data_IF_672368992076
#
_entry.id   IF_672368992076
#
_cell.length_a   1.000
_cell.length_b   1.000
_cell.length_c   1.000
_cell.angle_alpha   90.00
_cell.angle_beta   90.00
_cell.angle_gamma   90.00
#
_symmetry.space_group_name_H-M   'P 1'
#
loop_
_entity.id
_entity.type
_entity.pdbx_description
1 polymer ?
#
# COMPACT_ATOMS: atom_id res chain seq x y z
N UNK A 1 9.50 -2.01 -0.26
CA UNK A 1 8.12 -2.62 0.29
C UNK A 1 8.08 -4.41 0.55
N UNK A 2 6.66 -4.63 0.69
CA UNK A 2 6.52 -6.27 0.95
C UNK A 2 6.01 -7.01 0.15
N UNK A 3 5.96 -7.78 -0.84
CA UNK A 3 5.41 -8.62 -1.37
C UNK A 3 4.99 -10.15 -1.18
N UNK A 4 4.19 -10.51 -0.60
CA UNK A 4 3.88 -11.98 -0.56
C UNK A 4 2.86 -12.54 -1.00
N UNK A 5 1.94 -11.97 -2.08
CA UNK A 5 0.93 -12.35 -3.01
C UNK A 5 0.97 -11.91 -3.96
N UNK A 6 0.90 -12.99 -5.11
CA UNK A 6 0.74 -12.11 -6.56
C UNK A 6 -0.77 -10.54 -6.96
N UNK A 7 -2.00 -11.01 -5.90
CA UNK A 7 -2.92 -10.15 -5.88
C UNK A 7 -2.53 -8.53 -5.79
N UNK A 8 -1.76 -8.79 -5.02
CA UNK A 8 -0.59 -6.77 -5.05
C UNK A 8 0.10 -6.81 -6.05
N UNK A 9 0.00 -7.46 -7.31
CA UNK A 9 1.47 -7.04 -7.90
C UNK A 9 1.37 -5.58 -8.56
N UNK A 10 -0.51 -5.80 -9.47
CA UNK A 10 -0.48 -4.85 -9.81
C UNK A 10 -0.53 -2.85 -9.30
N UNK A 11 -0.43 -2.91 -7.66
CA UNK A 11 -0.13 -1.85 -6.77
C UNK A 11 0.93 -1.44 -6.64
N UNK A 12 1.79 -3.00 -6.45
CA UNK A 12 3.59 -2.63 -6.16
C UNK A 12 3.64 -1.72 -7.17
N UNK A 13 3.61 -2.43 -8.96
CA UNK A 13 4.09 -1.68 -9.77
C UNK A 13 3.74 -0.58 -10.37
N UNK A 14 2.26 -0.19 -9.84
CA UNK A 14 1.69 1.30 -9.66
C UNK A 14 2.65 2.13 -8.66
N UNK A 15 3.39 1.30 -7.66
CA UNK A 15 3.73 2.50 -6.47
C UNK A 15 4.94 2.57 -6.89
N UNK A 16 5.90 1.84 -7.50
CA UNK A 16 7.05 1.88 -8.48
C UNK A 16 7.06 3.33 -9.57
N UNK A 17 6.18 3.10 -10.37
CA UNK A 17 6.31 3.94 -11.12
C UNK A 17 6.00 5.51 -10.29
N UNK A 18 4.82 5.54 -9.41
CA UNK A 18 4.14 6.75 -8.49
C UNK A 18 6.03 7.34 -8.11
N UNK A 19 6.72 6.56 -7.36
CA UNK A 19 8.08 6.81 -6.81
C UNK A 19 9.24 7.37 -7.82
N UNK A 20 8.89 6.76 -9.00
CA UNK A 20 10.30 7.47 -9.69
C UNK A 20 9.61 8.50 -10.51
N UNK A 21 8.56 8.68 -10.73
CA UNK A 21 7.79 9.99 -11.65
C UNK A 21 8.10 10.99 -10.70
N UNK A 22 7.78 11.03 -9.73
CA UNK A 22 8.12 12.20 -8.47
C UNK A 22 9.01 12.30 -8.24
N UNK A 23 10.29 11.48 -8.03
CA UNK A 23 11.69 11.74 -7.80
C UNK A 23 11.83 11.14 -6.48
N UNK A 24 13.00 10.11 -6.96
CA UNK A 24 13.99 9.20 -6.06
C UNK A 24 15.36 10.09 -5.48
N UNK A 25 15.54 11.07 -5.99
CA UNK A 25 16.81 11.89 -5.35
C UNK A 25 16.67 12.11 -4.02
N UNK A 26 17.78 11.88 -2.96
CA UNK A 26 17.88 12.35 -1.87
C UNK A 26 18.81 13.53 -1.35
N UNK A 27 17.83 13.85 -0.53
CA UNK A 27 17.92 15.48 0.24
C UNK A 27 20.08 15.78 0.72
N UNK A 28 20.85 16.67 0.08
CA UNK A 28 21.64 16.86 0.16
C UNK A 28 22.01 16.81 1.74
N UNK A 29 21.26 17.47 2.20
CA UNK A 29 21.42 17.02 3.96
C UNK A 29 22.00 16.20 4.31
N UNK A 30 21.68 14.79 3.96
CA UNK A 30 22.07 13.49 4.28
C UNK A 30 23.34 13.11 3.56
N UNK A 31 24.57 14.01 3.13
CA UNK A 31 25.37 13.48 2.80
C UNK A 31 26.70 14.85 3.46
N UNK A 32 26.47 15.72 3.78
CA UNK A 32 27.20 16.95 4.36
C UNK A 32 28.25 16.57 5.41
N UNK A 33 28.11 15.51 6.11
CA UNK A 33 28.84 15.17 7.32
C UNK A 33 30.50 14.57 7.53
N UNK A 34 30.65 14.68 5.94
CA UNK A 34 32.32 14.38 5.50
C UNK A 34 33.13 15.02 6.35
N UNK A 35 33.82 15.62 6.87
CA UNK A 35 34.93 15.95 7.36
C UNK A 35 35.43 16.78 6.21
N UNK A 36 35.51 18.04 6.35
CA UNK A 36 36.38 18.92 5.07
C UNK A 36 37.85 18.60 5.77
N UNK A 37 38.17 17.43 4.82
CA UNK A 37 39.68 17.10 4.26
C UNK A 37 40.41 18.38 3.55
N UNK A 38 41.26 18.98 4.10
CA UNK A 38 41.81 20.20 3.88
C UNK A 38 42.69 20.34 2.67
N UNK A 39 41.70 19.89 1.47
CA UNK A 39 42.69 19.61 0.52
C UNK A 39 41.88 20.45 -0.98
N UNK A 40 42.66 22.03 -0.93
CA UNK A 40 42.29 22.64 -2.05
C UNK A 40 42.70 22.45 -2.88
N UNK A 41 41.52 21.75 -3.35
CA UNK A 41 42.11 21.40 -5.46
C UNK A 41 40.74 21.71 -5.82
N UNK A 42 40.47 22.45 -6.96
CA UNK A 42 39.47 23.27 -8.21
C UNK A 42 38.09 22.36 -8.01
N UNK A 43 37.15 22.57 -7.41
CA UNK A 43 35.94 22.88 -7.67
C UNK A 43 35.14 21.79 -8.98
N UNK A 44 35.74 21.74 -9.82
CA UNK A 44 35.28 21.03 -11.18
C UNK A 44 34.43 20.05 -10.53
N UNK A 45 33.12 19.45 -9.84
CA UNK A 45 32.74 18.64 -8.74
C UNK A 45 31.44 18.55 -9.60
N UNK A 46 30.90 17.65 -10.46
CA UNK A 46 29.50 17.64 -10.34
C UNK A 46 28.90 16.82 -9.20
N UNK A 47 28.07 17.80 -8.81
CA UNK A 47 27.35 17.21 -7.47
C UNK A 47 26.59 15.66 -7.67
N UNK A 48 27.58 14.84 -6.79
CA UNK A 48 27.25 13.54 -6.49
C UNK A 48 25.40 13.45 -6.22
N UNK A 49 24.79 13.07 -6.90
CA UNK A 49 23.19 12.72 -6.53
C UNK A 49 23.13 11.28 -6.59
N UNK A 50 22.67 11.17 -5.22
CA UNK A 50 22.62 9.78 -4.43
C UNK A 50 20.89 9.37 -4.96
N UNK A 51 20.66 8.87 -5.40
CA UNK A 51 19.17 8.37 -5.24
C UNK A 51 18.77 7.08 -4.66
N UNK A 52 17.39 7.37 -3.67
CA UNK A 52 17.11 6.08 -2.87
C UNK A 52 16.26 5.20 -3.57
N UNK A 53 17.27 3.99 -3.40
CA UNK A 53 16.81 2.61 -3.96
C UNK A 53 15.42 1.65 -3.62
N UNK A 54 15.16 1.43 -4.85
CA UNK A 54 13.80 0.60 -5.07
C UNK A 54 13.59 -0.88 -4.67
N UNK A 55 13.19 -1.19 -3.29
CA UNK A 55 13.64 -2.72 -2.86
C UNK A 55 12.06 -3.29 -2.40
N UNK A 56 12.04 -4.26 -2.88
CA UNK A 56 11.05 -5.65 -2.43
C UNK A 56 11.39 -6.60 -1.92
N UNK A 57 10.63 -7.01 -0.80
CA UNK A 57 10.74 -7.98 0.08
C UNK A 57 10.00 -9.22 -0.21
N UNK A 58 10.46 -10.06 -0.90
CA UNK A 58 9.52 -10.82 -1.63
C UNK A 58 9.76 -12.40 -0.94
N UNK A 59 8.52 -13.42 -0.85
CA UNK A 59 8.30 -14.41 -0.52
C UNK A 59 8.52 -15.67 -1.50
N UNK A 60 9.25 -16.62 -1.06
CA UNK A 60 9.28 -18.38 -1.99
C UNK A 60 7.58 -18.59 -2.56
N UNK A 61 6.43 -18.06 -1.86
CA UNK A 61 5.11 -18.07 -2.67
C UNK A 61 4.85 -17.18 -3.97
N UNK A 62 5.93 -15.87 -4.38
CA UNK A 62 5.19 -14.87 -5.30
C UNK A 62 6.26 -15.70 -6.43
N UNK A 63 5.31 -16.16 -7.66
CA UNK A 63 5.16 -16.69 -8.95
C UNK A 63 6.36 -15.94 -9.89
N UNK A 64 6.78 -16.85 -10.69
CA UNK A 64 7.73 -16.27 -11.38
C UNK A 64 7.75 -14.76 -12.16
N UNK A 65 6.17 -14.76 -12.76
CA UNK A 65 5.83 -13.81 -13.38
C UNK A 65 5.85 -12.61 -12.85
N UNK A 66 5.04 -12.69 -11.37
CA UNK A 66 5.09 -11.49 -10.96
C UNK A 66 6.72 -11.15 -10.26
N UNK A 67 7.27 -11.76 -10.29
CA UNK A 67 8.70 -11.44 -9.74
C UNK A 67 9.20 -10.47 -10.98
N UNK A 68 9.20 -11.52 -12.48
CA UNK A 68 9.86 -10.68 -13.35
C UNK A 68 8.81 -9.09 -13.82
N UNK A 69 7.49 -9.01 -13.44
CA UNK A 69 6.61 -7.84 -12.84
C UNK A 69 7.29 -6.72 -12.03
N UNK A 70 7.65 -6.75 -11.10
CA UNK A 70 8.27 -6.11 -10.31
C UNK A 70 9.77 -6.09 -10.63
N UNK A 71 10.56 -6.62 -10.84
CA UNK A 71 11.86 -5.93 -11.51
C UNK A 71 11.74 -4.96 -12.71
N UNK A 72 10.44 -5.34 -13.51
CA UNK A 72 10.30 -4.55 -14.88
C UNK A 72 10.22 -3.43 -14.31
N UNK A 73 9.25 -3.03 -13.03
CA UNK A 73 8.82 -2.07 -12.62
C UNK A 73 10.00 -1.21 -12.19
N UNK A 74 11.31 -2.04 -11.92
CA UNK A 74 12.36 -1.58 -11.01
C UNK A 74 12.68 -1.37 -9.77
N UNK A 75 11.70 -2.92 -9.19
CA UNK A 75 12.30 -3.28 -7.97
C UNK A 75 12.97 -4.20 -7.76
N UNK A 76 14.44 -4.02 -6.92
CA UNK A 76 15.32 -5.09 -6.62
C UNK A 76 14.84 -6.00 -5.90
N UNK A 77 14.83 -7.48 -6.22
CA UNK A 77 13.90 -7.89 -5.50
C UNK A 77 14.96 -8.58 -4.23
N UNK A 78 14.35 -8.15 -3.11
CA UNK A 78 15.15 -9.56 -1.75
C UNK A 78 14.38 -10.40 -1.29
N UNK A 79 14.92 -11.82 -1.28
CA UNK A 79 14.26 -12.85 -1.08
C UNK A 79 14.40 -12.86 0.39
N UNK A 80 12.97 -13.15 0.87
CA UNK A 80 12.31 -13.20 2.44
C UNK A 80 11.81 -14.76 2.80
N UNK A 81 11.91 -15.36 3.92
CA UNK A 81 11.51 -16.27 4.98
C UNK A 81 10.12 -15.52 4.95
N UNK A 82 9.23 -15.78 5.30
CA UNK A 82 7.79 -15.33 5.52
C UNK A 82 7.64 -15.75 7.02
N UNK A 83 7.93 -14.57 8.06
CA UNK A 83 7.26 -14.81 9.50
C UNK A 83 5.75 -15.13 9.74
N UNK A 84 5.43 -16.04 10.37
CA UNK A 84 4.13 -16.53 10.26
C UNK A 84 3.83 -15.91 12.11
N UNK A 85 2.89 -15.18 12.10
CA UNK A 85 2.24 -14.35 13.25
C UNK A 85 1.36 -15.75 14.27
N UNK A 86 2.06 -15.71 15.09
CA UNK A 86 1.86 -16.47 16.27
C UNK A 86 0.23 -16.33 16.34
N UNK A 87 -0.21 -15.03 16.75
CA UNK A 87 -1.69 -15.04 17.36
C UNK A 87 -2.46 -15.01 16.20
N UNK A 88 -2.45 -15.34 14.74
CA UNK A 88 -2.96 -14.99 13.53
C UNK A 88 -4.36 -16.68 13.44
N UNK A 89 -5.21 -16.99 12.92
CA UNK A 89 -5.61 -18.24 13.18
C UNK A 89 -5.03 -18.56 11.17
N UNK A 90 -4.61 -19.95 11.59
CA UNK A 90 -4.28 -20.57 9.99
C UNK A 90 -5.17 -20.09 8.74
N UNK A 91 -4.30 -19.73 7.65
CA UNK A 91 -4.83 -19.64 6.00
C UNK A 91 -6.02 -18.36 6.59
N UNK A 92 -5.99 -17.15 7.27
CA UNK A 92 -6.42 -16.02 7.32
C UNK A 92 -5.23 -14.98 6.92
N UNK A 93 -5.69 -13.85 6.08
CA UNK A 93 -5.14 -12.44 5.63
C UNK A 93 -3.55 -12.14 6.57
N UNK A 94 -4.04 -12.36 8.01
CA UNK A 94 -3.21 -12.25 8.88
C UNK A 94 -1.57 -13.04 9.44
N UNK A 95 -1.57 -14.43 8.61
CA UNK A 95 -1.22 -15.10 9.01
C UNK A 95 0.37 -15.28 9.03
N UNK A 96 0.94 -14.19 7.69
CA UNK A 96 2.22 -13.89 7.59
C UNK A 96 2.43 -12.23 7.74
N UNK A 97 1.90 -11.67 8.12
CA UNK A 97 1.98 -9.90 8.44
C UNK A 97 2.92 -9.79 8.90
N UNK A 98 3.42 -10.64 9.76
CA UNK A 98 4.70 -10.48 10.90
C UNK A 98 6.46 -10.32 10.13
N UNK A 99 5.81 -10.97 8.63
CA UNK A 99 7.49 -10.77 7.69
C UNK A 99 7.55 -9.26 7.26
N UNK A 100 6.73 -8.33 7.59
CA UNK A 100 7.32 -6.86 7.71
C UNK A 100 8.12 -6.84 8.69
N UNK A 101 8.32 -7.38 9.78
CA UNK A 101 9.48 -7.22 10.75
C UNK A 101 10.83 -7.47 10.00
N UNK A 102 10.99 -8.35 9.08
CA UNK A 102 11.96 -8.52 7.81
C UNK A 102 12.88 -7.13 7.54
N UNK A 103 11.70 -6.12 8.04
CA UNK A 103 12.70 -4.39 7.65
C UNK A 103 14.08 -4.27 8.12
N UNK A 104 13.76 -4.73 9.48
CA UNK A 104 15.01 -4.16 10.28
C UNK A 104 16.36 -5.53 9.95
N UNK A 105 16.20 -6.32 9.18
CA UNK A 105 17.26 -6.90 8.33
C UNK A 105 18.06 -6.07 7.52
N UNK A 106 17.61 -5.29 6.72
CA UNK A 106 18.27 -4.45 5.32
C UNK A 106 19.24 -3.61 5.89
N UNK A 107 20.22 -4.02 6.68
CA UNK A 107 21.13 -3.18 7.11
C UNK A 107 22.23 -2.82 6.39
N UNK A 108 22.51 -3.40 4.84
CA UNK A 108 22.74 -2.14 4.14
C UNK A 108 22.40 -1.16 4.05
N UNK A 109 21.49 -0.87 4.35
CA UNK A 109 20.41 0.69 4.36
C UNK A 109 20.87 1.18 5.52
N UNK A 110 21.40 2.79 5.64
CA UNK A 110 21.07 3.59 7.00
C UNK A 110 19.91 3.84 7.61
N UNK A 111 19.07 4.10 6.16
CA UNK A 111 17.61 4.37 6.89
C UNK A 111 16.33 3.63 5.69
N UNK A 112 15.31 3.35 5.45
CA UNK A 112 14.41 2.35 4.91
C UNK A 112 12.98 3.35 4.97
N UNK A 113 12.36 3.85 3.94
CA UNK A 113 11.31 4.49 4.29
C UNK A 113 9.80 3.10 3.65
N UNK A 114 9.67 2.13 4.29
CA UNK A 114 8.36 1.90 4.00
C UNK A 114 7.52 1.92 3.64
N UNK A 115 6.59 1.57 2.51
CA UNK A 115 5.48 2.06 1.78
C UNK A 115 4.72 0.86 1.07
N UNK A 116 3.48 0.55 1.68
CA UNK A 116 2.57 -0.51 1.43
C UNK A 116 2.22 -0.71 0.15
N UNK A 117 2.21 -1.68 -0.75
CA UNK A 117 1.81 -1.56 -1.92
C UNK A 117 0.29 -0.71 -2.39
N UNK A 118 -0.10 -0.86 -1.88
CA UNK A 118 -1.54 -0.10 -1.91
C UNK A 118 -1.43 1.37 -1.58
N UNK A 119 -0.12 2.32 -1.75
CA UNK A 119 -0.08 3.53 -1.53
C UNK A 119 0.11 4.11 -2.93
N UNK A 120 0.19 5.30 -3.39
CA UNK A 120 0.16 6.05 -4.13
C UNK A 120 1.22 7.48 -4.47
N UNK A 121 2.01 7.55 -4.73
CA UNK A 121 3.34 8.58 -4.40
C UNK A 121 2.73 9.46 -5.47
N UNK A 122 2.86 11.11 -4.85
CA UNK A 122 1.59 12.49 -5.70
C UNK A 122 2.70 13.02 -5.58
N UNK A 123 3.99 13.38 -4.83
CA UNK A 123 5.48 14.15 -4.57
C UNK A 123 6.31 13.32 -4.18
N UNK A 124 7.67 13.68 -4.04
CA UNK A 124 8.59 13.05 -4.04
C UNK A 124 8.83 13.25 -2.53
N UNK A 125 8.95 11.37 -2.00
CA UNK A 125 8.79 10.92 -0.24
C UNK A 125 10.49 11.32 0.05
N UNK A 126 11.45 11.50 -0.94
CA UNK A 126 12.97 11.31 -0.17
C UNK A 126 13.08 12.06 0.82
N UNK A 127 12.37 13.60 0.90
CA UNK A 127 12.35 14.07 2.25
C UNK A 127 12.12 13.67 3.91
N UNK A 128 11.75 12.36 3.70
CA UNK A 128 11.19 11.24 4.87
C UNK A 128 12.35 10.66 5.09
N UNK A 129 13.61 10.74 4.41
CA UNK A 129 15.02 10.27 4.90
C UNK A 129 15.68 10.98 6.08
N UNK A 130 15.24 12.29 5.95
CA UNK A 130 15.76 13.50 7.15
C UNK A 130 15.09 12.66 8.20
N UNK A 131 14.12 11.74 8.65
CA UNK A 131 13.54 11.37 9.83
C UNK A 131 14.10 10.26 10.58
N UNK A 132 14.23 10.35 11.95
CA UNK A 132 14.46 9.02 12.67
C UNK A 132 13.74 8.14 13.43
N UNK A 133 14.23 6.53 13.20
CA UNK A 133 13.55 5.68 13.57
C UNK A 133 12.57 6.19 15.30
N UNK A 134 11.16 5.77 15.15
CA UNK A 134 10.31 5.25 14.38
C UNK A 134 9.67 6.39 13.65
N UNK A 135 9.67 6.54 12.83
CA UNK A 135 8.27 8.24 12.25
C UNK A 135 7.30 7.02 11.05
N UNK A 136 5.82 8.03 11.57
CA UNK A 136 4.81 7.55 10.77
C UNK A 136 4.14 8.39 11.01
N UNK A 137 2.79 8.18 10.60
CA UNK A 137 1.28 8.90 10.46
C UNK A 137 0.45 8.14 11.25
N UNK A 138 -0.09 9.35 11.88
CA UNK A 138 -1.18 8.52 12.75
C UNK A 138 -2.10 7.54 12.21
N UNK A 139 -2.68 6.70 12.56
CA UNK A 139 -3.77 5.75 12.42
C UNK A 139 -4.94 6.05 13.07
N UNK A 140 -5.95 5.75 12.93
CA UNK A 140 -7.14 5.48 14.35
C UNK A 140 -6.46 4.88 15.59
N UNK A 141 -7.01 4.98 16.65
CA UNK A 141 -7.04 5.00 18.07
C UNK A 141 -5.74 5.28 18.71
N UNK A 142 -4.97 6.56 18.58
CA UNK A 142 -3.98 6.96 18.96
C UNK A 142 -2.32 6.08 18.65
N UNK A 143 -2.87 5.41 17.77
CA UNK A 143 -1.70 4.38 17.54
C UNK A 143 -0.90 4.70 15.86
N UNK A 144 0.25 4.67 15.53
CA UNK A 144 0.85 4.94 14.25
C UNK A 144 0.29 3.59 12.98
N UNK A 145 0.43 4.60 11.68
CA UNK A 145 0.02 3.28 10.56
C UNK A 145 1.42 2.99 10.16
N UNK A 146 0.94 1.41 10.62
CA UNK A 146 2.35 0.83 9.79
C UNK A 146 2.84 0.40 8.67
N UNK A 147 1.68 0.79 7.77
CA UNK A 147 1.51 0.66 6.17
C UNK A 147 2.45 1.62 5.51
N UNK A 148 2.92 2.48 6.26
CA UNK A 148 4.27 3.81 5.80
C UNK A 148 4.60 4.15 7.19
N UNK A 149 6.37 3.95 6.81
CA UNK A 149 7.07 4.19 8.13
C UNK A 149 8.69 4.34 7.78
N UNK A 150 9.19 5.28 8.35
CA UNK A 150 11.07 5.75 8.44
C UNK A 150 11.41 4.39 9.58
N UNK A 151 12.22 3.35 9.31
CA UNK A 151 12.93 3.01 10.27
C UNK A 151 14.20 2.62 9.52
N UNK A 152 15.19 2.56 10.92
CA UNK A 152 16.46 2.03 10.70
C UNK A 152 17.01 0.70 10.98
N UNK A 153 17.22 0.05 10.21
CA UNK A 153 17.39 -1.24 9.86
C UNK A 153 18.71 -1.86 11.16
N UNK A 154 18.35 -2.40 12.33
CA UNK A 154 19.36 -3.24 12.78
C UNK A 154 18.46 -4.60 13.29
N UNK A 155 19.76 -5.35 13.23
CA UNK A 155 19.50 -7.04 13.79
C UNK A 155 19.30 -6.71 15.02
N UNK A 156 19.91 -5.76 15.95
CA UNK A 156 19.78 -6.17 17.26
C UNK A 156 17.73 -6.21 17.28
N UNK A 157 17.20 -4.94 17.05
CA UNK A 157 16.11 -4.73 16.93
C UNK A 157 15.36 -5.64 16.24
N UNK A 158 15.91 -6.67 14.86
CA UNK A 158 15.03 -7.84 14.40
C UNK A 158 14.87 -8.96 15.61
N UNK A 159 16.04 -9.48 15.96
CA UNK A 159 16.27 -9.87 17.06
C UNK A 159 15.51 -9.84 18.59
N UNK A 160 15.09 -8.86 19.03
CA UNK A 160 14.39 -8.52 19.90
C UNK A 160 12.82 -8.90 19.61
N UNK A 161 12.52 -8.45 18.57
CA UNK A 161 11.07 -8.86 18.16
C UNK A 161 11.01 -10.26 17.53
N UNK A 162 11.73 -11.04 17.14
CA UNK A 162 11.49 -12.57 17.13
C UNK A 162 11.95 -13.00 18.50
N UNK A 163 12.09 -12.68 19.48
CA UNK A 163 12.51 -13.17 20.84
C UNK A 163 10.93 -13.11 21.73
N UNK A 164 10.16 -11.73 21.01
CA UNK A 164 9.19 -11.50 21.70
C UNK A 164 8.23 -11.88 21.09
N UNK A 165 8.52 -12.36 19.88
CA UNK A 165 6.38 -12.72 18.91
C UNK A 165 5.37 -13.15 20.11
N UNK A 166 6.09 -14.20 20.98
CA UNK A 166 5.16 -15.12 21.14
C UNK A 166 4.35 -14.16 23.05
N UNK A 167 5.18 -13.13 23.30
CA UNK A 167 4.90 -12.27 24.57
C UNK A 167 4.50 -10.93 24.46
N UNK A 168 5.03 -10.13 23.32
CA UNK A 168 4.08 -9.24 23.15
C UNK A 168 2.85 -9.34 22.39
N UNK A 169 1.47 -8.84 23.34
CA UNK A 169 0.03 -9.24 22.66
C UNK A 169 -0.17 -8.20 21.44
N UNK A 170 -0.39 -8.70 20.28
CA UNK A 170 -1.04 -8.25 19.52
C UNK A 170 -2.57 -7.92 19.43
N UNK A 171 -3.22 -7.08 19.97
CA UNK A 171 -4.37 -7.25 20.04
C UNK A 171 -5.35 -7.10 19.22
N UNK A 172 -5.49 -7.00 18.18
CA UNK A 172 -5.72 -7.31 16.73
C UNK A 172 -5.13 -8.32 16.08
N UNK A 173 -4.20 -9.15 16.28
CA UNK A 173 -3.17 -9.94 15.44
C UNK A 173 -2.57 -9.58 14.53
N UNK A 174 -2.64 -7.60 14.19
CA UNK A 174 -1.69 -7.45 13.26
C UNK A 174 -0.29 -6.92 13.58
N UNK A 175 0.51 -6.48 12.68
CA UNK A 175 1.99 -6.51 12.50
C UNK A 175 1.88 -5.05 13.11
N UNK A 176 0.74 -4.30 12.47
CA UNK A 176 0.48 -2.74 13.25
C UNK A 176 1.03 -2.67 14.97
N UNK A 177 0.03 -3.91 15.22
CA UNK A 177 -0.54 -3.45 16.97
C UNK A 177 0.90 -4.26 17.32
N UNK A 178 1.61 -4.93 16.77
CA UNK A 178 3.17 -5.37 17.49
C UNK A 178 3.93 -4.35 17.14
N UNK A 179 4.18 -3.80 16.33
CA UNK A 179 5.18 -2.69 16.35
C UNK A 179 5.11 -1.61 17.15
N UNK A 180 3.59 -1.39 17.25
CA UNK A 180 2.83 -0.60 18.38
C UNK A 180 3.43 -0.43 19.62
N UNK A 181 3.40 -2.10 20.07
CA UNK A 181 3.66 -2.24 21.59
C UNK A 181 5.03 -1.76 21.55
N UNK A 182 5.81 -1.95 20.53
CA UNK A 182 7.28 -2.16 20.68
C UNK A 182 8.38 -0.46 20.54
N UNK A 183 6.94 0.44 19.92
CA UNK A 183 7.57 1.63 19.80
C UNK A 183 6.36 2.46 20.38
N UNK A 184 6.23 2.73 21.49
CA UNK A 184 5.65 2.92 22.00
C UNK A 184 5.39 5.29 22.10
N UNK A 185 7.14 5.72 21.84
CA UNK A 185 7.10 6.70 21.14
C UNK A 185 7.39 6.48 20.05
N UNK A 186 6.92 7.61 18.87
CA UNK A 186 7.55 7.98 17.58
C UNK A 186 7.50 9.36 17.00
N UNK A 187 8.12 9.80 16.01
CA UNK A 187 8.16 10.86 15.25
C UNK A 187 6.98 11.07 14.58
N UNK A 188 6.08 11.34 14.59
CA UNK A 188 4.52 12.07 14.06
C UNK A 188 4.87 12.66 12.51
N UNK A 189 4.79 11.85 11.36
CA UNK A 189 4.75 12.40 10.37
C UNK A 189 3.58 13.18 9.58
N UNK A 190 3.42 14.09 8.81
CA UNK A 190 2.51 14.83 8.23
C UNK A 190 1.19 14.07 7.62
N UNK A 191 0.26 14.03 8.18
CA UNK A 191 -1.18 13.34 7.30
C UNK A 191 -0.93 13.07 6.06
N UNK A 192 -0.40 14.29 5.31
CA UNK A 192 0.00 14.26 4.06
C UNK A 192 0.64 12.98 3.32
N UNK A 193 1.62 12.32 4.22
CA UNK A 193 2.45 11.54 3.93
C UNK A 193 2.16 9.94 3.64
N UNK A 194 1.19 9.84 4.70
CA UNK A 194 0.34 8.84 4.19
C UNK A 194 -1.83 8.67 4.57
N UNK A 195 -2.09 9.75 3.22
CA UNK A 195 -3.39 10.41 3.75
C UNK A 195 -4.46 9.24 3.25
N UNK A 196 -4.86 8.83 4.43
CA UNK A 196 -6.22 7.20 3.99
C UNK A 196 -7.33 7.74 3.40
N UNK A 197 -7.29 6.86 2.43
CA UNK A 197 -8.72 6.85 1.88
C UNK A 197 -10.26 6.09 2.66
N UNK A 198 -10.34 6.77 3.51
CA UNK A 198 -11.32 6.45 4.66
C UNK A 198 -11.98 7.49 5.01
N UNK A 199 -13.49 7.66 5.19
CA UNK A 199 -14.45 8.66 5.64
C UNK A 199 -14.08 7.67 7.38
N UNK A 200 -14.05 8.82 8.23
CA UNK A 200 -14.04 8.15 9.57
C UNK A 200 -15.80 8.63 10.19
N UNK A 201 -16.48 9.55 9.81
CA UNK A 201 -17.82 9.85 10.25
C UNK A 201 -18.83 8.82 9.56
N UNK A 202 -20.18 8.60 10.26
CA UNK A 202 -20.72 7.75 10.03
C UNK A 202 -21.85 8.23 9.33
N UNK A 203 -22.49 7.20 8.59
CA UNK A 203 -23.57 7.26 7.38
C UNK A 203 -24.48 8.14 8.38
N UNK A 204 -25.33 9.32 7.72
CA UNK A 204 -26.64 9.69 7.85
C UNK A 204 -25.99 10.86 9.40
N UNK A 205 -24.23 10.65 9.87
CA UNK A 205 -23.94 12.01 10.85
C UNK A 205 -23.86 13.57 9.83
N UNK A 206 -24.20 14.72 10.20
CA UNK A 206 -24.23 15.59 9.40
C UNK A 206 -22.68 16.55 8.93
N UNK A 207 -21.85 16.28 10.02
CA UNK A 207 -20.86 16.42 9.26
C UNK A 207 -19.81 15.42 8.19
N UNK A 208 -20.61 14.03 7.73
CA UNK A 208 -20.36 12.85 6.77
C UNK A 208 -19.74 14.16 5.15
N UNK A 209 -21.10 14.57 4.67
CA UNK A 209 -21.08 15.53 3.58
C UNK A 209 -19.71 16.76 3.22
N UNK A 210 -19.38 17.02 4.78
CA UNK A 210 -17.94 17.91 4.31
C UNK A 210 -17.19 17.55 4.63
N UNK A 211 -16.91 16.08 4.89
CA UNK A 211 -15.53 15.29 5.27
C UNK A 211 -15.28 15.14 3.94
N UNK A 212 -16.34 14.50 3.55
CA UNK A 212 -16.35 13.58 2.22
C UNK A 212 -16.34 14.52 0.98
N UNK A 213 -16.57 16.29 1.40
CA UNK A 213 -16.09 17.13 0.08
C UNK A 213 -14.68 17.61 0.04
N UNK A 214 -14.40 17.52 1.77
CA UNK A 214 -12.73 17.91 2.03
C UNK A 214 -11.99 16.94 1.35
N UNK A 215 -12.47 16.16 2.09
CA UNK A 215 -11.39 14.60 1.11
C UNK A 215 -11.29 14.63 -0.36
N UNK A 216 -12.41 14.41 -1.02
CA UNK A 216 -12.94 14.72 -2.71
C UNK A 216 -11.40 15.81 -2.91
N UNK A 217 -11.75 16.90 -2.16
CA UNK A 217 -10.39 18.32 -2.68
C UNK A 217 -9.52 18.14 -2.74
N UNK A 218 -8.71 17.43 -1.73
CA UNK A 218 -6.95 16.95 -1.72
C UNK A 218 -6.90 16.19 -2.79
N UNK A 219 -8.14 15.08 -2.72
CA UNK A 219 -7.35 13.95 -3.90
C UNK A 219 -7.95 14.18 -5.63
N UNK A 220 -8.22 15.62 -5.50
CA UNK A 220 -8.38 16.41 -6.90
C UNK A 220 -7.68 17.32 -7.14
N UNK A 221 -7.01 17.72 -6.27
CA UNK A 221 -6.39 18.60 -6.16
C UNK A 221 -4.95 18.56 -7.41
N UNK A 222 -4.91 19.82 -8.10
CA UNK A 222 -3.24 19.96 -9.13
C UNK A 222 -3.31 21.18 -8.89
N UNK A 223 -1.93 21.54 -8.92
CA UNK A 223 -0.86 20.50 -8.21
C UNK A 223 -1.23 19.34 -7.31
N UNK A 224 -0.44 18.02 -7.20
CA UNK A 224 -0.61 17.53 -5.62
C UNK A 224 -0.82 18.27 -4.42
N UNK A 225 -1.91 18.27 -3.07
CA UNK A 225 -1.55 18.72 -2.02
C UNK A 225 -0.96 18.00 -1.57
N UNK A 226 -1.23 16.50 -1.15
CA UNK A 226 -1.17 15.17 -0.62
C UNK A 226 0.35 14.61 -1.42
N UNK A 227 1.45 14.32 -0.03
CA UNK A 227 2.18 13.38 -0.81
C UNK A 227 2.49 11.96 -1.65
N UNK A 228 1.45 11.45 -0.08
CA UNK A 228 0.84 9.96 -0.79
C UNK A 228 -0.70 9.55 -0.72
N UNK A 229 -1.13 8.98 -1.32
CA UNK A 229 -2.59 8.30 -0.78
C UNK A 229 -2.85 6.78 -0.39
N UNK A 230 -3.05 6.13 0.48
CA UNK A 230 -3.53 5.02 1.07
C UNK A 230 -4.74 4.44 0.97
N UNK A 231 -4.80 3.63 -0.36
CA UNK A 231 -6.03 3.33 -0.55
C UNK A 231 -6.31 2.00 0.17
N UNK A 232 -7.29 1.88 1.52
CA UNK A 232 -7.86 1.22 2.21
C UNK A 232 -9.25 0.87 1.71
N UNK A 233 -9.43 -0.66 1.85
CA UNK A 233 -10.83 -1.20 1.62
C UNK A 233 -10.49 -2.18 -0.15
N UNK A 234 -11.28 -2.28 -1.04
CA UNK A 234 -11.01 -2.91 -1.80
C UNK A 234 -9.81 -2.21 -3.06
N UNK A 235 -9.15 -3.11 -3.24
CA UNK A 235 -8.03 -1.70 -3.75
C UNK A 235 -8.83 -1.38 -5.55
N UNK A 236 -8.33 -0.85 -6.11
CA UNK A 236 -8.67 0.23 -7.70
C UNK A 236 -8.07 -0.78 -8.32
N UNK A 237 -7.48 -1.62 -8.43
CA UNK A 237 -6.56 -2.46 -9.52
C UNK A 237 -7.58 -3.81 -9.59
N UNK A 238 -8.86 -3.56 -8.27
CA UNK A 238 -9.71 -4.74 -8.20
C UNK A 238 -10.89 -4.33 -8.63
N UNK A 239 -11.09 -2.92 -8.99
CA UNK A 239 -12.64 -2.22 -9.69
C UNK A 239 -12.25 -2.56 -11.05
N UNK A 240 -13.70 -2.35 -12.01
CA UNK A 240 -13.29 -1.59 -13.04
C UNK A 240 -12.88 0.14 -12.66
N UNK A 241 -12.28 0.35 -14.10
CA UNK A 241 -11.80 1.75 -13.74
C UNK A 241 -12.67 3.19 -13.78
N UNK A 242 -13.81 2.66 -14.00
CA UNK A 242 -14.79 3.89 -14.26
C UNK A 242 -15.65 4.29 -12.96
N UNK A 243 -15.72 3.11 -12.00
CA UNK A 243 -15.61 3.62 -10.74
C UNK A 243 -15.37 2.92 -9.64
N UNK A 244 -15.35 3.19 -8.47
CA UNK A 244 -14.95 2.78 -7.20
C UNK A 244 -15.41 2.01 -6.28
N UNK A 245 -15.59 0.80 -7.09
CA UNK A 245 -16.35 -0.71 -6.57
C UNK A 245 -16.49 -0.71 -5.60
N UNK A 246 -15.81 -0.41 -4.30
CA UNK A 246 -15.88 -0.24 -2.85
C UNK A 246 -17.22 -0.04 -2.56
N UNK A 247 -17.82 0.79 -3.29
CA UNK A 247 -19.78 1.68 -3.44
C UNK A 247 -20.27 0.42 -3.52
N UNK A 248 -20.21 -0.82 -4.15
CA UNK A 248 -21.12 -1.50 -4.41
C UNK A 248 -21.47 -2.64 -3.45
N UNK A 249 -20.79 -2.83 -1.90
CA UNK A 249 -20.95 -3.23 -1.27
C UNK A 249 -21.03 -2.65 0.25
N UNK A 250 -22.38 -2.49 1.06
CA UNK A 250 -22.98 -1.99 1.67
C UNK A 250 -21.76 -1.44 2.94
N UNK A 251 -21.19 -2.32 3.54
CA UNK A 251 -20.08 -2.44 4.18
C UNK A 251 -18.65 -1.83 3.95
N UNK A 252 -18.37 -1.83 2.31
CA UNK A 252 -17.23 -0.85 2.11
C UNK A 252 -17.53 0.96 1.83
N UNK A 253 -19.11 1.15 2.10
CA UNK A 253 -19.61 2.74 1.76
C UNK A 253 -18.60 3.57 2.69
N UNK A 254 -17.49 3.08 3.62
CA UNK A 254 -16.89 4.22 4.17
C UNK A 254 -15.17 4.65 3.59
N UNK A 255 -15.53 3.73 2.49
CA UNK A 255 -13.95 3.42 1.41
C UNK A 255 -14.05 4.14 0.39
N UNK A 256 -15.39 4.88 -0.15
CA UNK A 256 -16.05 5.31 -1.41
C UNK A 256 -15.43 6.53 -1.68
N UNK A 257 -14.45 6.55 -2.62
CA UNK A 257 -13.95 7.93 -2.93
C UNK A 257 -13.76 8.11 -4.79
N UNK A 258 -14.67 8.42 -6.00
CA UNK A 258 -14.31 7.88 -6.69
C UNK A 258 -13.02 9.60 -7.41
N UNK A 259 -13.04 10.24 -7.00
CA UNK A 259 -12.09 10.85 -7.09
C UNK A 259 -10.61 10.68 -7.02
N UNK A 260 -10.43 9.71 -5.37
CA UNK A 260 -9.31 8.64 -5.48
C UNK A 260 -8.84 8.11 -6.10
N UNK A 261 -10.24 7.19 -6.71
CA UNK A 261 -10.48 6.04 -7.81
C UNK A 261 -9.48 6.60 -9.14
N UNK A 262 -9.97 7.43 -9.46
CA UNK A 262 -9.70 8.51 -10.61
C UNK A 262 -8.22 8.76 -10.61
N UNK A 263 -7.54 9.20 -9.53
CA UNK A 263 -6.61 9.87 -9.15
C UNK A 263 -5.59 8.23 -9.31
N UNK A 264 -6.20 7.16 -8.47
CA UNK A 264 -5.02 5.82 -8.86
C UNK A 264 -4.98 5.44 -10.69
N UNK A 265 -6.31 5.76 -11.51
CA UNK A 265 -5.91 5.34 -12.68
C UNK A 265 -5.23 6.17 -13.45
N UNK A 266 -5.53 7.86 -13.28
CA UNK A 266 -4.44 8.54 -13.48
C UNK A 266 -2.76 8.53 -13.46
N UNK A 267 -2.38 7.96 -12.87
CA UNK A 267 -1.11 7.36 -12.38
C UNK A 267 -0.64 5.99 -12.99
N UNK A 268 -2.05 5.05 -12.95
CA UNK A 268 -1.67 3.58 -13.63
C UNK A 268 -1.78 4.15 -15.12
N UNK A 269 -2.23 5.20 -15.79
CA UNK A 269 -2.58 5.28 -17.01
C UNK A 269 -0.89 6.30 -17.63
N UNK A 270 -0.41 6.85 -17.06
CA UNK A 270 0.82 7.58 -17.00
C UNK A 270 2.22 6.31 -17.26
N UNK A 271 1.91 4.80 -16.77
CA UNK A 271 2.84 4.10 -16.90
C UNK A 271 2.94 3.74 -18.14
N UNK A 272 4.21 3.08 -18.29
CA UNK A 272 4.78 2.15 -19.33
C UNK A 272 3.60 1.43 -20.14
N UNK A 273 3.48 1.48 -21.26
CA UNK A 273 2.21 0.16 -21.87
C UNK A 273 2.60 -1.09 -21.49
N UNK A 274 3.43 -1.61 -21.34
CA UNK A 274 4.40 -3.02 -21.48
C UNK A 274 4.44 -3.29 -20.02
N UNK A 275 4.06 -2.38 -18.82
CA UNK A 275 3.56 -2.98 -17.35
C UNK A 275 1.87 -2.93 -17.25
N UNK A 276 1.18 -2.57 -17.76
CA UNK A 276 -0.52 -2.62 -17.78
C UNK A 276 -0.28 -4.16 -17.72
N UNK A 277 -0.11 -4.87 -18.42
CA UNK A 277 -0.28 -6.49 -18.47
C UNK A 277 -0.49 -6.87 -17.53
N UNK A 278 0.14 -6.53 -16.52
CA UNK A 278 0.40 -6.93 -14.98
C UNK A 278 -0.96 -6.58 -13.92
N UNK A 279 -1.63 -5.82 -14.26
CA UNK A 279 -3.05 -5.11 -13.88
C UNK A 279 -4.22 -5.53 -14.63
N UNK A 280 -4.52 -6.61 -15.26
CA UNK A 280 -5.30 -7.41 -15.94
C UNK A 280 -5.87 -7.77 -14.66
N UNK A 281 -7.44 -8.09 -14.92
CA UNK A 281 -8.41 -8.75 -14.33
C UNK A 281 -8.69 -10.34 -14.70
N UNK A 282 -8.26 -11.49 -13.59
CA UNK A 282 -8.97 -12.77 -13.80
C UNK A 282 -10.70 -12.81 -13.88
N UNK A 283 -10.63 -13.85 -14.83
CA UNK A 283 -12.21 -14.23 -15.28
C UNK A 283 -13.03 -14.48 -13.48
N UNK A 284 -12.72 -14.93 -12.82
CA UNK A 284 -13.10 -15.04 -11.36
C UNK A 284 -13.34 -13.72 -10.84
N UNK A 285 -12.29 -12.47 -11.02
CA UNK A 285 -12.17 -11.34 -10.53
C UNK A 285 -13.28 -10.35 -11.28
N UNK A 286 -13.66 -10.76 -12.63
CA UNK A 286 -14.29 -10.00 -13.38
C UNK A 286 -15.56 -10.19 -13.14
N UNK A 287 -16.10 -11.96 -12.75
CA UNK A 287 -17.12 -12.39 -12.38
C UNK A 287 -17.51 -11.84 -11.26
N UNK A 288 -16.72 -11.97 -10.32
CA UNK A 288 -17.23 -11.35 -8.96
C UNK A 288 -17.43 -9.58 -9.20
N UNK A 289 -17.15 -9.13 -9.58
CA UNK A 289 -17.48 -7.54 -9.99
C UNK A 289 -18.87 -7.76 -10.69
N UNK A 290 -19.38 -8.32 -11.62
CA UNK A 290 -20.12 -8.23 -12.39
C UNK A 290 -21.26 -8.60 -11.53
N UNK A 291 -21.42 -9.96 -10.88
CA UNK A 291 -22.32 -10.79 -9.63
C UNK A 291 -22.21 -9.74 -9.00
N UNK A 292 -21.23 -8.72 -7.87
CA UNK A 292 -21.69 -7.99 -7.19
C UNK A 292 -22.24 -6.56 -7.78
N UNK A 293 -22.55 -5.99 -8.65
CA UNK A 293 -22.98 -5.12 -9.27
C UNK A 293 -24.78 -5.90 -9.57
N UNK A 294 -25.26 -6.61 -10.02
CA UNK A 294 -26.16 -7.47 -10.24
C UNK A 294 -26.86 -7.53 -9.12
N UNK A 295 -26.69 -8.34 -8.09
CA UNK A 295 -26.94 -8.39 -6.56
C UNK A 295 -27.13 -6.89 -6.44
N UNK A 296 -26.88 -5.90 -6.28
CA UNK A 296 -27.25 -4.49 -5.92
C UNK A 296 -27.61 -3.70 -6.67
N UNK A 297 -28.10 -4.19 -8.13
CA UNK A 297 -29.25 -3.68 -9.10
C UNK A 297 -30.55 -3.92 -8.03
N UNK A 298 -30.46 -5.56 -8.25
CA UNK A 298 -32.00 -6.85 -7.82
C UNK A 298 -32.04 -5.85 -6.45
N UNK A 299 -31.00 -5.34 -5.57
CA UNK A 299 -31.83 -4.97 -3.82
C UNK A 299 -32.39 -3.77 -3.85
N UNK A 300 -32.87 -2.87 -5.58
CA UNK A 300 -33.42 -1.37 -5.49
C UNK A 300 -32.58 -0.63 -5.08
N UNK A 301 -31.16 -0.43 -4.60
CA UNK A 301 -30.30 0.39 -4.99
C UNK A 301 -30.85 1.55 -5.40
N UNK A 302 -30.35 2.61 -5.21
CA UNK A 302 -30.60 4.38 -5.85
C UNK A 302 -30.08 4.14 -7.63
N UNK A 303 -30.92 4.19 -8.58
CA UNK A 303 -30.11 4.08 -9.93
C UNK A 303 -29.00 4.75 -10.23
N UNK A 304 -29.30 6.56 -9.68
CA UNK A 304 -28.91 7.38 -10.05
C UNK A 304 -27.05 7.24 -9.50
N UNK A 305 -26.95 6.30 -8.02
CA UNK A 305 -25.28 5.95 -7.53
C UNK A 305 -25.01 4.91 -8.24
N UNK A 306 -25.57 4.35 -9.05
CA UNK A 306 -24.92 3.05 -9.81
C UNK A 306 -25.64 2.52 -11.07
N UNK A 307 -25.46 3.84 -12.32
CA UNK A 307 -25.35 3.27 -13.36
C UNK A 307 -24.50 3.93 -14.30
N UNK A 308 -23.55 2.68 -13.77
CA UNK A 308 -22.36 2.58 -14.68
C UNK A 308 -22.43 2.14 -16.01
N UNK A 309 -22.11 2.77 -17.35
CA UNK A 309 -21.66 2.12 -18.40
C UNK A 309 -19.86 1.74 -18.15
N UNK A 310 -19.58 0.27 -18.10
CA UNK A 310 -18.24 -0.24 -18.14
C UNK A 310 -17.78 0.37 -19.13
N UNK A 311 -16.52 1.29 -19.37
CA UNK A 311 -15.64 1.10 -20.70
C UNK A 311 -14.41 0.38 -20.54
N UNK A 312 -14.05 -0.10 -19.10
CA UNK A 312 -12.90 -0.71 -18.82
C UNK A 312 -12.09 -1.64 -20.07
N UNK A 313 -10.98 -1.58 -20.73
CA UNK A 313 -10.66 -2.55 -21.55
C UNK A 313 -10.60 -3.89 -20.89
N UNK A 314 -10.00 -4.16 -19.96
CA UNK A 314 -9.92 -5.07 -19.08
C UNK A 314 -11.23 -5.71 -18.82
N UNK A 315 -12.49 -5.52 -19.11
CA UNK A 315 -13.54 -6.59 -19.07
C UNK A 315 -13.10 -7.14 -20.30
N UNK A 316 -13.26 -7.01 -21.08
CA UNK A 316 -12.85 -8.30 -22.09
C UNK A 316 -11.38 -8.87 -22.45
N UNK A 317 -10.60 -8.43 -21.83
CA UNK A 317 -8.76 -8.64 -21.39
C UNK A 317 -8.81 -10.23 -20.94
N UNK A 318 -8.11 -11.16 -21.52
CA UNK A 318 -7.96 -12.61 -20.76
C UNK A 318 -6.48 -12.09 -20.20
N UNK A 319 -6.47 -12.72 -18.55
CA UNK A 319 -4.98 -12.56 -18.36
C UNK A 319 -3.62 -13.17 -19.15
N UNK A 320 -2.36 -12.76 -19.25
CA UNK A 320 -1.44 -12.95 -19.87
C UNK A 320 -1.11 -14.97 -19.47
N UNK A 321 -0.49 -15.69 -19.96
CA UNK A 321 -0.31 -16.71 -19.91
C UNK A 321 0.96 -16.74 -18.80
N UNK A 322 0.45 -17.75 -18.05
CA UNK A 322 1.69 -17.81 -16.37
C UNK A 322 1.36 -16.77 -15.27
N UNK A 323 0.24 -15.54 -15.45
CA UNK A 323 -0.13 -15.12 -14.46
C UNK A 323 -1.79 -15.73 -13.96
N UNK A 324 -2.26 -17.25 -14.46
CA UNK A 324 -3.26 -18.08 -13.88
C UNK A 324 -2.92 -17.93 -12.17
N UNK A 325 -3.47 -17.35 -11.18
CA UNK A 325 -3.47 -17.76 -9.98
C UNK A 325 -3.62 -19.06 -9.33
N UNK A 326 -2.69 -19.70 -8.80
CA UNK A 326 -2.33 -21.24 -8.36
C UNK A 326 -3.72 -21.41 -7.40
N UNK A 327 -5.03 -21.35 -8.59
CA UNK A 327 -6.22 -22.24 -7.98
C UNK A 327 -6.03 -23.37 -7.12
N UNK A 328 -5.33 -23.12 -6.16
CA UNK A 328 -5.14 -24.54 -4.84
C UNK A 328 -7.55 -24.09 -4.29
N UNK A 329 -8.20 -24.53 -4.56
CA UNK A 329 -9.55 -24.58 -4.00
C UNK A 329 -9.23 -24.30 -2.27
N UNK A 330 -9.64 -22.81 -2.64
CA UNK A 330 -9.72 -22.68 -1.16
C UNK A 330 -10.97 -22.23 -1.57
N UNK A 331 -12.11 -22.81 -0.37
CA UNK A 331 -13.66 -22.31 -0.35
C UNK A 331 -13.75 -20.81 0.26
N UNK A 332 -14.44 -20.43 -0.95
CA UNK A 332 -14.56 -18.87 -0.86
C UNK A 332 -15.66 -18.52 0.76
N UNK A 333 -14.40 -17.79 1.51
CA UNK A 333 -15.12 -17.53 2.95
C UNK A 333 -15.75 -15.99 2.34
N UNK A 334 -16.64 -15.90 3.35
CA UNK A 334 -17.83 -15.30 3.91
C UNK A 334 -17.04 -13.98 4.39
N UNK A 335 -17.49 -12.56 3.80
CA UNK A 335 -16.64 -11.78 4.34
C UNK A 335 -16.86 -11.22 5.89
N UNK A 336 -17.59 -12.03 6.67
CA UNK A 336 -17.83 -12.29 8.12
C UNK A 336 -16.50 -12.65 8.59
N UNK A 337 -15.65 -13.75 7.60
CA UNK A 337 -14.60 -13.96 8.17
C UNK A 337 -13.16 -13.06 8.03
N UNK A 338 -13.57 -11.66 7.40
CA UNK A 338 -12.65 -10.75 7.13
C UNK A 338 -12.05 -9.78 8.16
N UNK A 339 -13.25 -9.96 8.70
CA UNK A 339 -13.67 -8.87 9.65
C UNK A 339 -13.32 -9.38 11.46
N UNK A 340 -13.35 -10.09 11.82
CA UNK A 340 -13.37 -11.29 13.17
C UNK A 340 -14.49 -10.73 13.42
N UNK A 341 -15.61 -12.01 13.38
CA UNK A 341 -16.59 -11.48 13.91
C UNK A 341 -16.86 -11.07 15.53
N UNK A 342 -16.93 -9.57 15.55
CA UNK A 342 -17.73 -9.07 16.79
C UNK A 342 -18.54 -7.61 16.73
N UNK A 343 -19.67 -7.93 17.52
CA UNK A 343 -20.47 -6.87 17.39
C UNK A 343 -19.77 -6.01 18.44
N UNK A 344 -20.24 -4.98 17.65
CA UNK A 344 -19.73 -3.18 18.19
C UNK A 344 -20.90 -3.08 18.74
N UNK A 345 -21.15 -3.06 19.96
CA UNK A 345 -21.81 -2.24 20.88
C UNK A 345 -21.57 -1.08 20.91
#
# INVERSE_FOLDING_TARGET
>A
MLHSKDDYLCGAIVLAHSLRATGLALPPALFTSAPAGNDSREAGGGAQRFEAELVALVSAEVGAESRKGLQAAGWRIVEIERIRNVWAEKRSFKEWNYSKLRLWQLTEYARVVYVDSDIVALRPLTHLFLYSELSAVLSIESRFNSGFMVVEPALCTFHFFMAHIRTIVSSNGGDQNFVNNVFTWWHRLPDSSNFLKLIMTPQGHPGRDREVAAQTALFSADPPQLHAIHYVGRKPWYCFRDFDCNCVLPYMQKFVNDAAHKRWWQVHDAMDERLKPWCRLSEEQKKGLWDAMDKRRQEGADPEMWNFTVTDPRKDLALPWGLEVGGRKGRQRTWSEWLGGRNWH
#
